data_IF_849403312238
#
_entry.id   IF_849403312238
#
_cell.length_a   1.000
_cell.length_b   1.000
_cell.length_c   1.000
_cell.angle_alpha   90.00
_cell.angle_beta   90.00
_cell.angle_gamma   90.00
#
_symmetry.space_group_name_H-M   'P 1'
#
loop_
_entity.id
_entity.type
_entity.pdbx_description
1 polymer ?
#
# COMPACT_ATOMS: atom_id res chain seq x y z
N UNK A 1 -3.18 0.05 15.84
CA UNK A 1 -2.44 -0.79 16.56
C UNK A 1 -1.67 -1.24 15.06
N UNK A 2 -0.12 -0.43 15.56
CA UNK A 2 0.83 -0.85 14.22
C UNK A 2 1.33 -2.11 13.87
N UNK A 3 1.29 -2.84 12.56
CA UNK A 3 1.77 -3.87 12.39
C UNK A 3 2.59 -3.14 10.55
N UNK A 4 3.97 -4.05 10.61
CA UNK A 4 4.44 -4.32 9.31
C UNK A 4 3.92 -4.61 8.28
N UNK A 5 4.02 -3.72 7.43
CA UNK A 5 3.07 -3.32 6.42
C UNK A 5 3.83 -4.99 5.19
N UNK A 6 4.76 -5.88 5.65
CA UNK A 6 4.52 -7.19 5.07
C UNK A 6 3.56 -8.01 6.06
N UNK A 7 3.54 -7.84 7.10
CA UNK A 7 2.69 -8.83 7.81
C UNK A 7 1.16 -8.55 7.10
N UNK A 8 0.91 -7.33 6.80
CA UNK A 8 -0.18 -7.02 5.90
C UNK A 8 -1.10 -8.52 4.90
N UNK A 9 -2.03 -9.03 5.39
CA UNK A 9 -2.67 -9.91 4.38
C UNK A 9 -3.42 -9.43 3.32
N UNK A 10 -2.59 -9.26 1.94
CA UNK A 10 -3.42 -8.28 1.17
C UNK A 10 -3.88 -9.99 0.00
N UNK A 11 -4.70 -9.15 -0.38
CA UNK A 11 -5.18 -10.67 -1.45
C UNK A 11 -4.26 -9.94 -2.95
N UNK A 12 -3.98 -11.03 -3.83
CA UNK A 12 -3.25 -11.09 -5.15
C UNK A 12 -4.30 -10.15 -6.51
N UNK A 13 -5.52 -9.53 -5.72
CA UNK A 13 -6.18 -8.50 -6.29
C UNK A 13 -5.92 -6.98 -5.49
N UNK A 14 -5.16 -7.04 -4.58
CA UNK A 14 -5.49 -5.84 -3.24
C UNK A 14 -4.20 -5.19 -3.91
N UNK A 15 -4.30 -3.65 -3.69
CA UNK A 15 -3.02 -3.06 -4.35
C UNK A 15 -2.95 -1.71 -3.25
N UNK A 16 -1.80 -1.87 -2.40
CA UNK A 16 -1.91 -0.35 -1.54
C UNK A 16 -1.51 0.73 -2.31
N UNK A 17 -2.35 2.17 -2.14
CA UNK A 17 -2.28 3.20 -2.79
C UNK A 17 -0.88 4.42 -1.99
N UNK A 18 -0.48 4.70 -2.90
CA UNK A 18 0.43 6.30 -2.10
C UNK A 18 -0.48 7.23 -1.21
N UNK A 19 0.40 7.57 -0.41
CA UNK A 19 -0.35 8.86 0.34
C UNK A 19 -0.48 8.87 1.72
N UNK A 20 -0.26 7.50 2.29
CA UNK A 20 -0.36 7.23 3.46
C UNK A 20 0.59 7.50 4.95
N UNK A 21 0.08 7.44 5.69
CA UNK A 21 1.47 7.86 7.00
C UNK A 21 1.81 6.26 7.39
N UNK A 22 2.91 6.35 7.87
CA UNK A 22 3.77 4.96 8.61
C UNK A 22 4.66 5.53 9.53
N UNK A 23 5.08 4.42 9.92
CA UNK A 23 6.24 4.87 11.50
C UNK A 23 7.04 3.59 10.93
N UNK A 24 8.65 4.40 10.91
CA UNK A 24 10.07 3.77 10.30
C UNK A 24 11.09 4.01 11.90
N UNK A 25 11.59 2.78 11.72
CA UNK A 25 12.45 3.72 12.95
C UNK A 25 11.93 3.79 14.40
N UNK A 26 10.55 4.15 14.64
CA UNK A 26 10.24 5.05 15.42
C UNK A 26 9.66 6.44 14.98
N UNK A 27 10.15 6.90 13.72
CA UNK A 27 9.61 7.98 12.99
C UNK A 27 8.91 8.42 12.21
N UNK A 28 8.37 8.74 12.08
CA UNK A 28 6.76 9.08 11.11
C UNK A 28 7.43 9.71 9.82
N UNK A 29 7.16 8.79 8.99
CA UNK A 29 6.83 8.71 7.51
C UNK A 29 5.94 8.62 6.04
N UNK A 30 5.76 9.94 5.33
CA UNK A 30 4.87 9.19 4.60
C UNK A 30 5.03 8.53 3.06
N UNK A 31 4.11 7.68 3.15
CA UNK A 31 4.41 6.73 1.68
C UNK A 31 4.24 7.57 0.49
N UNK A 32 4.93 7.78 -0.55
CA UNK A 32 5.08 8.55 -1.69
C UNK A 32 4.71 7.61 -2.66
N UNK A 33 5.48 6.20 -2.52
CA UNK A 33 5.05 5.19 -3.43
C UNK A 33 5.40 3.38 -2.90
N UNK A 34 4.52 2.70 -3.41
CA UNK A 34 4.35 1.62 -2.80
C UNK A 34 4.70 0.25 -4.03
N UNK A 35 5.97 -0.07 -4.20
CA UNK A 35 6.82 -0.90 -4.64
C UNK A 35 6.32 -2.62 -4.53
N UNK A 36 7.38 -3.55 -5.17
CA UNK A 36 6.71 -4.76 -4.78
C UNK A 36 7.49 -5.22 -3.58
N UNK A 37 8.88 -5.06 -3.05
CA UNK A 37 8.92 -5.41 -1.53
C UNK A 37 9.50 -3.97 -1.26
N UNK A 38 9.72 -2.77 -1.55
CA UNK A 38 10.23 -1.59 -0.62
C UNK A 38 9.17 -0.71 -0.83
N UNK A 39 9.03 0.49 -0.27
CA UNK A 39 8.17 1.91 -0.10
C UNK A 39 9.26 2.66 -0.43
N UNK A 40 8.59 3.60 -1.03
CA UNK A 40 9.24 4.95 -0.75
C UNK A 40 8.93 5.88 0.39
N UNK A 41 9.33 5.70 1.13
CA UNK A 41 8.58 7.37 2.28
C UNK A 41 9.41 8.49 2.13
N UNK A 42 8.59 9.72 2.58
CA UNK A 42 9.11 10.68 2.62
C UNK A 42 9.56 11.23 4.43
N UNK A 43 10.22 11.39 4.99
CA UNK A 43 10.66 12.25 6.21
C UNK A 43 10.09 13.57 6.43
N UNK A 44 9.68 13.72 7.87
CA UNK A 44 9.15 15.82 7.89
C UNK A 44 10.68 15.91 7.36
N UNK A 45 12.08 15.76 7.49
CA UNK A 45 12.92 16.65 6.91
C UNK A 45 12.49 16.72 5.35
N UNK A 46 12.07 15.92 4.54
CA UNK A 46 12.25 16.37 2.88
C UNK A 46 12.89 15.28 2.49
N UNK A 47 13.15 14.76 3.00
CA UNK A 47 14.24 13.39 2.74
C UNK A 47 13.51 12.11 2.56
N UNK A 48 13.71 11.59 0.82
CA UNK A 48 13.13 10.04 0.62
C UNK A 48 13.81 9.16 0.89
N UNK A 49 13.25 8.29 1.49
CA UNK A 49 13.84 7.10 1.86
C UNK A 49 13.09 5.66 1.36
N UNK A 50 13.80 4.75 0.67
CA UNK A 50 13.48 3.22 0.08
C UNK A 50 13.70 2.45 1.15
N UNK A 51 12.82 2.08 2.15
CA UNK A 51 12.47 1.35 2.87
C UNK A 51 11.37 -0.11 2.66
N UNK A 52 12.22 -1.11 3.17
CA UNK A 52 11.67 -2.48 3.56
C UNK A 52 10.15 -2.65 3.89
N UNK A 53 9.32 -3.05 3.34
CA UNK A 53 7.97 -3.50 4.03
C UNK A 53 8.02 -3.73 5.22
N UNK A 54 9.29 -5.30 6.00
CA UNK A 54 9.35 -5.88 6.64
C UNK A 54 9.87 -4.85 7.97
N UNK A 55 10.66 -3.14 7.52
CA UNK A 55 11.19 -2.62 8.69
C UNK A 55 9.74 -1.23 9.10
N UNK A 56 8.70 -1.27 7.75
CA UNK A 56 7.90 -0.08 8.13
C UNK A 56 6.23 -0.56 8.97
N UNK A 57 6.24 0.07 10.08
CA UNK A 57 5.28 -0.25 10.80
C UNK A 57 4.19 0.67 10.30
N UNK A 58 2.98 0.15 10.15
CA UNK A 58 1.60 0.67 9.43
C UNK A 58 0.08 0.63 10.03
N UNK A 59 -0.75 1.32 9.94
CA UNK A 59 -2.25 1.35 10.48
C UNK A 59 -2.90 0.67 9.12
N UNK A 60 -2.93 -0.66 9.64
CA UNK A 60 -3.62 -1.49 8.37
C UNK A 60 -5.22 -0.91 8.21
N UNK A 61 -6.33 -0.08 9.42
CA UNK A 61 -7.16 0.52 9.00
C UNK A 61 -7.19 1.96 8.24
N UNK A 62 -5.61 2.39 8.49
CA UNK A 62 -5.71 3.96 7.23
C UNK A 62 -5.31 3.20 6.29
N UNK A 63 -4.71 2.20 6.10
CA UNK A 63 -4.15 2.42 4.42
C UNK A 63 -5.02 2.63 3.17
N UNK A 64 -5.11 2.61 2.33
CA UNK A 64 -6.14 3.49 0.68
C UNK A 64 -5.45 1.88 0.37
N UNK A 65 -6.39 1.01 0.38
CA UNK A 65 -6.20 -0.38 -0.64
C UNK A 65 -7.36 -0.55 -1.71
N UNK A 66 -7.01 -0.59 -2.87
CA UNK A 66 -8.15 -0.44 -3.90
C UNK A 66 -7.55 -2.07 -4.50
N UNK A 67 -9.10 -2.55 -4.44
CA UNK A 67 -9.14 -4.03 -5.23
C UNK A 67 -9.30 -3.89 -6.91
N UNK A 68 -8.88 -3.98 -7.40
CA UNK A 68 -8.91 -4.42 -8.82
C UNK A 68 -9.58 -5.47 -8.77
N UNK A 69 -11.07 -5.12 -9.24
CA UNK A 69 -12.37 -6.08 -10.26
C UNK A 69 -11.95 -6.61 -11.39
N UNK A 70 -11.10 -7.49 -11.63
CA UNK A 70 -11.30 -8.30 -12.33
C UNK A 70 -12.21 -9.07 -12.59
N UNK A 71 -13.12 -8.22 -13.55
CA UNK A 71 -14.55 -8.23 -13.90
C UNK A 71 -14.54 -9.00 -15.01
N UNK A 72 -14.98 -10.39 -15.27
CA UNK A 72 -14.80 -10.78 -16.86
C UNK A 72 -15.39 -9.83 -17.58
N UNK A 73 -15.22 -9.33 -18.90
CA UNK A 73 -15.80 -8.38 -20.11
C UNK A 73 -16.86 -9.21 -20.12
N UNK A 74 -17.83 -8.09 -19.85
CA UNK A 74 -19.13 -8.71 -19.86
C UNK A 74 -19.33 -8.90 -21.30
N UNK A 75 -19.19 -9.92 -21.62
CA UNK A 75 -20.31 -10.37 -22.78
C UNK A 75 -21.91 -9.69 -22.88
N UNK A 76 -22.01 -9.16 -23.56
CA UNK A 76 -23.35 -8.68 -23.64
C UNK A 76 -23.47 -9.42 -24.91
N UNK A 77 -23.98 -11.04 -25.06
CA UNK A 77 -24.36 -11.50 -25.80
C UNK A 77 -25.61 -10.61 -26.12
N UNK A 78 -26.12 -9.70 -27.33
CA UNK A 78 -27.30 -9.25 -27.90
C UNK A 78 -27.84 -11.32 -27.48
N UNK A 79 -29.11 -10.70 -27.70
CA UNK A 79 -30.40 -11.69 -27.75
C UNK A 79 -31.24 -10.65 -28.48
N UNK A 80 -31.86 -10.67 -29.73
CA UNK A 80 -33.32 -10.31 -29.40
C UNK A 80 -33.62 -9.33 -30.90
#
# INVERSE_FOLDING_TARGET
MLIPLSALELAENEIVLEGFQAIFEEEPVTVTAVLERTCVCLTPAGDRRLINKRRLLVEPGDLPIRRRRFGPPASTSEPG
#
